data_IF_305666032345
#
_entry.id   IF_305666032345
#
_cell.length_a   1.000
_cell.length_b   1.000
_cell.length_c   1.000
_cell.angle_alpha   90.00
_cell.angle_beta   90.00
_cell.angle_gamma   90.00
#
_symmetry.space_group_name_H-M   'P 1'
#
loop_
_entity.id
_entity.type
_entity.pdbx_description
1 polymer ?
#
# COMPACT_ATOMS: atom_id res chain seq x y z
N UNK A 1 30.69 -24.79 59.20
CA UNK A 1 30.57 -23.95 57.57
C UNK A 1 32.01 -23.75 56.86
N UNK A 2 32.37 -24.64 56.11
CA UNK A 2 33.83 -25.06 55.65
C UNK A 2 34.04 -24.12 54.23
N UNK A 3 35.02 -23.38 54.10
CA UNK A 3 35.40 -22.47 53.35
C UNK A 3 35.18 -22.79 52.31
N UNK A 4 35.35 -23.71 52.12
CA UNK A 4 35.12 -24.94 50.50
C UNK A 4 34.02 -24.69 50.09
N UNK A 5 32.96 -25.07 50.97
CA UNK A 5 31.51 -25.11 50.45
C UNK A 5 30.74 -23.64 50.04
N UNK A 6 31.12 -22.50 50.61
CA UNK A 6 31.26 -21.47 50.53
C UNK A 6 31.60 -20.98 49.05
N UNK A 7 32.83 -21.40 48.56
CA UNK A 7 33.09 -20.75 47.04
C UNK A 7 32.41 -22.09 46.44
N UNK A 8 32.48 -23.18 46.57
CA UNK A 8 31.50 -23.89 45.27
C UNK A 8 30.32 -23.28 45.41
N UNK A 9 29.58 -22.82 46.53
CA UNK A 9 28.17 -22.38 46.48
C UNK A 9 27.98 -21.03 45.36
N UNK A 10 29.61 -19.63 46.20
CA UNK A 10 29.38 -18.95 45.00
C UNK A 10 30.14 -18.91 43.72
N UNK A 11 30.69 -20.00 43.11
CA UNK A 11 30.98 -20.31 41.73
C UNK A 11 29.48 -20.75 41.13
N UNK A 12 28.83 -21.31 41.68
CA UNK A 12 27.17 -22.54 41.31
C UNK A 12 26.76 -21.06 40.57
N UNK A 13 26.95 -20.06 42.20
CA UNK A 13 25.69 -18.80 41.87
C UNK A 13 26.48 -17.90 40.74
N UNK A 14 27.91 -17.61 40.52
CA UNK A 14 28.00 -17.19 39.35
C UNK A 14 27.91 -17.41 37.96
N UNK A 15 27.87 -18.92 37.58
CA UNK A 15 27.76 -19.81 36.60
C UNK A 15 25.84 -19.60 36.19
N UNK A 16 25.30 -19.76 37.33
CA UNK A 16 24.10 -19.39 37.21
C UNK A 16 23.28 -17.98 36.69
N UNK A 17 23.98 -17.16 37.39
CA UNK A 17 24.29 -15.95 37.04
C UNK A 17 24.48 -15.15 35.54
N UNK A 18 25.53 -15.98 35.27
CA UNK A 18 26.08 -16.26 33.94
C UNK A 18 24.77 -16.63 33.07
N UNK A 19 24.31 -18.14 33.24
CA UNK A 19 23.42 -18.39 32.59
C UNK A 19 21.73 -17.76 32.18
N UNK A 20 21.81 -17.05 33.39
CA UNK A 20 20.56 -16.20 33.61
C UNK A 20 21.10 -15.04 32.52
N UNK A 21 22.20 -13.99 32.37
CA UNK A 21 22.19 -13.47 31.92
C UNK A 21 22.57 -13.59 30.45
N UNK A 22 22.99 -14.64 29.93
CA UNK A 22 22.88 -15.03 28.78
C UNK A 22 21.92 -15.60 27.74
N UNK A 23 20.68 -16.14 29.00
CA UNK A 23 19.00 -16.22 28.64
C UNK A 23 18.42 -14.80 28.38
N UNK A 24 18.65 -13.80 28.94
CA UNK A 24 18.09 -12.52 28.79
C UNK A 24 18.33 -12.14 27.76
N UNK A 25 19.81 -11.75 27.62
CA UNK A 25 20.26 -11.49 25.95
C UNK A 25 19.91 -11.88 25.15
N UNK A 26 19.64 -13.66 25.03
CA UNK A 26 18.81 -14.35 23.77
C UNK A 26 17.30 -14.42 23.36
N UNK A 27 16.91 -13.71 24.66
CA UNK A 27 15.19 -13.36 24.82
C UNK A 27 14.99 -12.06 24.24
N UNK A 28 16.04 -11.06 24.47
CA UNK A 28 15.85 -9.44 24.15
C UNK A 28 16.45 -9.57 22.72
N UNK A 29 17.09 -10.70 22.21
CA UNK A 29 17.29 -10.32 20.81
C UNK A 29 16.51 -11.02 19.84
N UNK A 30 15.32 -11.89 20.63
CA UNK A 30 14.20 -12.43 19.60
C UNK A 30 13.21 -11.71 19.58
N UNK A 31 12.98 -10.98 20.96
CA UNK A 31 11.89 -10.19 20.74
C UNK A 31 12.19 -9.16 19.75
N UNK A 32 13.77 -8.13 19.77
CA UNK A 32 14.18 -7.42 18.88
C UNK A 32 13.78 -7.92 17.34
N UNK A 33 14.25 -9.01 16.86
CA UNK A 33 13.85 -9.63 15.83
C UNK A 33 12.27 -9.97 15.42
N UNK A 34 11.75 -10.18 16.15
CA UNK A 34 10.01 -10.63 15.92
C UNK A 34 9.21 -9.24 15.84
N UNK A 35 9.97 -8.59 16.58
CA UNK A 35 9.26 -6.97 16.10
C UNK A 35 9.62 -6.06 15.04
N UNK A 36 11.02 -6.64 14.52
CA UNK A 36 11.54 -5.89 13.38
C UNK A 36 10.91 -6.71 12.17
N UNK A 37 10.41 -7.97 12.55
CA UNK A 37 9.89 -8.67 10.86
C UNK A 37 8.29 -8.64 10.92
N UNK A 38 7.59 -8.31 12.30
CA UNK A 38 6.08 -7.88 12.76
C UNK A 38 6.30 -6.22 11.69
N UNK A 39 6.81 -5.36 12.33
CA UNK A 39 7.18 -4.05 11.48
C UNK A 39 7.58 -4.28 9.80
N UNK A 40 8.32 -5.20 9.85
CA UNK A 40 9.20 -5.29 8.36
C UNK A 40 7.94 -5.49 7.15
N UNK A 41 7.14 -7.07 8.04
CA UNK A 41 6.20 -7.57 7.06
C UNK A 41 4.67 -6.67 6.93
N UNK A 42 4.38 -5.45 7.55
CA UNK A 42 3.41 -5.08 7.52
C UNK A 42 3.75 -4.15 6.54
N UNK A 43 5.13 -2.94 6.58
CA UNK A 43 5.59 -2.18 5.65
C UNK A 43 5.89 -3.22 3.92
N UNK A 44 6.06 -4.35 4.10
CA UNK A 44 6.05 -5.16 2.99
C UNK A 44 4.57 -5.33 2.26
N UNK A 45 4.06 -5.55 3.18
CA UNK A 45 2.46 -5.65 2.66
C UNK A 45 2.15 -4.83 2.19
N UNK A 46 1.75 -3.31 2.55
CA UNK A 46 1.04 -2.14 1.98
C UNK A 46 2.62 -1.80 0.75
N UNK A 47 3.49 -1.70 0.76
CA UNK A 47 4.17 -1.62 -0.55
C UNK A 47 3.77 -2.66 -1.67
N UNK A 48 3.86 -4.12 -1.56
CA UNK A 48 3.49 -5.16 -2.14
C UNK A 48 2.36 -4.39 -2.77
N UNK A 49 1.02 -4.11 -2.16
CA UNK A 49 -0.35 -3.81 -2.50
C UNK A 49 0.05 -2.50 -3.58
N UNK A 50 0.43 -1.63 -2.94
CA UNK A 50 1.07 -0.46 -4.14
C UNK A 50 1.89 -0.52 -5.28
N UNK A 51 2.32 -1.71 -5.15
CA UNK A 51 3.32 -2.24 -6.63
C UNK A 51 2.44 -2.66 -7.31
N UNK A 52 1.55 -4.03 -7.06
CA UNK A 52 -0.24 -3.97 -7.21
C UNK A 52 -0.92 -3.10 -8.36
N UNK A 53 -1.22 -2.39 -7.53
CA UNK A 53 -2.05 -1.01 -8.01
C UNK A 53 -1.49 -0.25 -9.25
N UNK A 54 0.00 0.19 -8.73
CA UNK A 54 0.79 0.57 -10.48
C UNK A 54 0.57 -0.53 -11.17
N UNK A 55 0.90 -2.02 -11.05
CA UNK A 55 1.00 -2.75 -12.38
C UNK A 55 -0.65 -2.78 -13.14
N UNK A 56 -2.06 -3.30 -12.26
CA UNK A 56 -2.91 -3.22 -12.42
C UNK A 56 -3.25 -1.83 -13.64
N UNK A 57 -2.78 -0.72 -12.72
CA UNK A 57 -3.32 0.44 -13.95
C UNK A 57 -2.39 0.32 -15.39
N UNK A 58 -1.53 -0.33 -15.53
CA UNK A 58 -0.99 -0.64 -16.72
C UNK A 58 -1.81 -1.84 -17.31
N UNK A 59 -2.52 -2.53 -17.07
CA UNK A 59 -3.29 -3.46 -17.23
C UNK A 59 -4.90 -2.78 -17.86
N UNK A 60 -5.33 -1.90 -16.84
CA UNK A 60 -6.46 -1.20 -17.23
C UNK A 60 -6.08 0.12 -18.66
N UNK A 61 -5.02 0.78 -18.77
CA UNK A 61 -4.27 1.02 -19.74
C UNK A 61 -4.85 0.49 -21.46
N UNK A 62 -4.21 -0.80 -21.12
CA UNK A 62 -4.29 -1.61 -22.09
C UNK A 62 -5.77 -2.26 -22.42
N UNK A 63 -6.83 -2.14 -21.21
CA UNK A 63 -8.29 -2.53 -21.91
C UNK A 63 -9.02 -1.58 -21.91
N UNK A 64 -8.39 -0.17 -21.52
CA UNK A 64 -9.22 1.45 -22.33
C UNK A 64 -8.77 1.36 -24.11
N UNK A 65 -7.64 0.83 -24.36
CA UNK A 65 -6.81 0.79 -25.48
C UNK A 65 -7.81 -0.32 -26.33
N UNK A 66 -7.44 -1.52 -25.98
CA UNK A 66 -9.08 -2.36 -26.64
C UNK A 66 -10.29 -1.87 -26.76
N UNK A 67 -10.81 -1.13 -25.59
CA UNK A 67 -12.27 -0.85 -25.67
C UNK A 67 -12.37 0.53 -26.55
N UNK A 68 -11.28 1.13 -26.90
CA UNK A 68 -11.24 2.45 -27.64
C UNK A 68 -11.20 1.98 -29.31
N UNK A 69 -10.25 1.00 -29.53
CA UNK A 69 -10.44 0.19 -30.90
C UNK A 69 -11.55 -0.26 -31.05
N UNK A 70 -12.44 -1.35 -30.60
CA UNK A 70 -13.39 -1.62 -30.33
C UNK A 70 -14.91 -0.97 -31.00
N UNK A 71 -14.62 0.57 -30.19
CA UNK A 71 -15.86 1.82 -30.29
C UNK A 71 -15.11 2.51 -31.41
N UNK A 72 -14.59 2.34 -32.10
CA UNK A 72 -13.69 3.32 -33.08
C UNK A 72 -14.52 3.80 -34.18
N UNK A 73 -15.42 3.09 -34.79
CA UNK A 73 -16.79 4.42 -35.21
C UNK A 73 -17.67 5.25 -34.41
N UNK A 74 -17.58 4.94 -33.44
CA UNK A 74 -18.18 5.88 -32.32
C UNK A 74 -17.38 6.49 -31.24
N UNK A 75 -17.18 7.65 -32.13
CA UNK A 75 -15.83 8.66 -31.40
C UNK A 75 -16.23 8.97 -29.96
N UNK A 76 -17.46 9.44 -29.92
CA UNK A 76 -18.48 9.64 -28.02
C UNK A 76 -17.91 8.65 -27.43
N UNK A 77 -18.17 7.30 -27.60
CA UNK A 77 -17.45 6.37 -26.70
C UNK A 77 -15.66 5.88 -27.24
N UNK A 78 -15.09 6.36 -28.26
CA UNK A 78 -13.80 5.60 -27.89
C UNK A 78 -13.03 7.15 -27.26
N UNK A 79 -13.26 8.12 -27.41
CA UNK A 79 -12.55 9.52 -27.04
C UNK A 79 -12.44 9.16 -25.58
N UNK A 80 -13.47 8.89 -24.84
CA UNK A 80 -13.54 8.88 -23.54
C UNK A 80 -12.51 7.57 -23.23
N UNK A 81 -12.53 6.90 -23.57
CA UNK A 81 -11.55 5.48 -23.06
C UNK A 81 -10.18 5.85 -23.27
N UNK A 82 -9.81 6.38 -24.33
CA UNK A 82 -8.26 6.91 -24.83
C UNK A 82 -8.33 7.74 -23.45
N UNK A 83 -8.92 9.13 -22.83
CA UNK A 83 -8.50 9.33 -22.20
C UNK A 83 -8.30 9.29 -20.56
N UNK A 84 -8.92 8.05 -20.40
CA UNK A 84 -9.26 6.82 -19.05
C UNK A 84 -7.89 6.45 -19.20
N UNK A 85 -7.36 5.44 -20.76
CA UNK A 85 -6.31 4.84 -20.47
C UNK A 85 -5.06 5.90 -20.60
N UNK A 86 -4.97 7.11 -21.07
CA UNK A 86 -3.73 8.30 -20.64
C UNK A 86 -3.97 8.37 -19.34
N UNK A 87 -4.90 8.75 -18.51
CA UNK A 87 -4.97 8.51 -17.18
C UNK A 87 -4.30 7.52 -16.18
N UNK A 88 -4.81 6.19 -16.40
CA UNK A 88 -3.88 4.98 -16.02
C UNK A 88 -2.81 5.31 -16.20
N UNK A 89 -2.19 5.44 -17.43
CA UNK A 89 -0.98 5.90 -18.06
C UNK A 89 -0.24 6.54 -17.05
N UNK A 90 -0.63 7.76 -16.58
CA UNK A 90 -0.37 8.52 -15.66
C UNK A 90 0.21 8.49 -14.84
N UNK A 91 -1.40 7.76 -13.93
CA UNK A 91 -0.91 6.39 -12.94
C UNK A 91 0.27 6.14 -12.68
N UNK A 92 0.48 4.65 -13.80
CA UNK A 92 1.57 3.69 -13.36
C UNK A 92 2.74 4.36 -13.74
N UNK A 93 3.31 5.55 -14.71
CA UNK A 93 4.28 6.64 -14.30
C UNK A 93 4.70 7.30 -12.96
N UNK A 94 3.77 7.78 -12.43
CA UNK A 94 3.54 8.52 -11.13
C UNK A 94 3.69 7.52 -9.61
N UNK A 95 4.12 6.53 -10.17
CA UNK A 95 4.19 5.48 -9.00
C UNK A 95 5.53 4.54 -9.56
N UNK A 96 6.44 5.18 -10.74
CA UNK A 96 7.84 4.50 -11.24
C UNK A 96 8.82 4.82 -9.62
N UNK A 97 8.68 5.43 -9.01
CA UNK A 97 9.33 6.50 -7.88
C UNK A 97 9.62 5.06 -6.68
N UNK A 98 8.53 4.21 -6.67
CA UNK A 98 8.24 3.50 -5.71
C UNK A 98 9.27 2.13 -5.70
N UNK A 99 10.37 2.37 -5.12
CA UNK A 99 11.45 1.16 -4.98
C UNK A 99 11.38 0.39 -3.82
N UNK A 100 11.54 -1.13 -4.63
CA UNK A 100 11.75 -1.81 -3.50
C UNK A 100 12.93 -1.49 -2.79
N UNK A 101 12.70 -2.00 -1.20
CA UNK A 101 13.25 -1.90 0.36
C UNK A 101 14.34 -3.19 -0.33
N UNK A 102 15.74 -2.68 -0.49
CA UNK A 102 16.78 -4.26 -0.15
C UNK A 102 17.01 -4.31 1.23
N UNK A 103 17.05 -5.28 1.40
CA UNK A 103 16.64 -6.62 2.40
C UNK A 103 18.18 -6.15 3.86
N UNK A 104 18.95 -5.86 3.24
CA UNK A 104 20.42 -5.85 3.70
C UNK A 104 20.36 -4.36 4.20
N UNK A 105 20.13 -3.65 4.53
CA UNK A 105 19.77 -2.26 4.76
C UNK A 105 19.88 -2.06 5.68
N UNK A 106 20.84 -1.28 6.93
CA UNK A 106 20.35 -0.46 7.87
C UNK A 106 18.98 -0.27 8.52
N UNK A 107 18.66 -0.33 9.81
CA UNK A 107 17.41 -0.27 10.67
C UNK A 107 17.05 1.85 9.75
N UNK A 108 17.91 2.31 10.37
CA UNK A 108 17.72 3.94 10.28
C UNK A 108 17.25 3.72 8.30
N UNK A 109 18.14 2.76 7.36
CA UNK A 109 17.75 2.94 5.99
C UNK A 109 16.10 3.11 6.00
N UNK A 110 15.53 1.90 6.38
CA UNK A 110 14.58 0.88 6.46
C UNK A 110 13.26 2.42 6.62
N UNK A 111 13.77 3.03 8.04
CA UNK A 111 12.89 3.93 8.74
C UNK A 111 12.71 5.11 7.62
N UNK A 112 13.78 5.64 6.85
CA UNK A 112 13.59 6.56 5.85
C UNK A 112 13.38 6.21 4.87
N UNK A 113 13.31 4.83 4.04
CA UNK A 113 11.73 4.17 3.25
C UNK A 113 10.41 4.26 3.97
N UNK A 114 10.59 3.81 5.11
CA UNK A 114 8.74 3.73 5.29
C UNK A 114 8.23 5.11 5.17
N UNK A 115 9.31 6.42 5.85
CA UNK A 115 8.84 7.85 5.80
C UNK A 115 8.57 8.25 4.45
N UNK A 116 9.57 8.13 3.54
CA UNK A 116 9.51 8.33 1.76
C UNK A 116 8.42 7.97 1.54
N UNK A 117 7.85 6.70 1.18
CA UNK A 117 6.19 5.98 1.46
C UNK A 117 5.37 6.51 2.11
N UNK A 118 5.49 6.72 3.11
CA UNK A 118 3.91 7.68 3.40
C UNK A 118 3.62 9.02 2.81
N UNK A 119 5.24 9.77 2.43
CA UNK A 119 4.94 10.88 1.81
C UNK A 119 5.02 10.84 0.87
N UNK A 120 4.95 10.04 -0.22
CA UNK A 120 4.50 9.58 -1.47
C UNK A 120 3.22 9.09 -1.51
N UNK A 121 2.18 8.42 -0.63
CA UNK A 121 1.14 7.74 -0.34
C UNK A 121 0.82 9.29 -0.26
N UNK A 122 0.89 9.97 0.82
CA UNK A 122 0.04 11.13 0.84
C UNK A 122 -0.02 12.02 0.30
N UNK A 123 1.08 12.44 -0.93
CA UNK A 123 0.99 13.42 -1.87
C UNK A 123 -0.17 12.21 -3.41
N UNK A 124 -0.11 11.22 -3.54
CA UNK A 124 -0.62 10.74 -4.22
C UNK A 124 -2.37 10.26 -4.30
N UNK A 125 -2.34 9.95 -2.94
CA UNK A 125 -3.89 9.45 -2.26
C UNK A 125 -5.02 10.08 -3.04
N UNK A 126 -5.01 10.99 -3.52
CA UNK A 126 -6.04 11.92 -3.65
C UNK A 126 -6.44 11.71 -5.44
N UNK A 127 -5.57 11.62 -5.96
CA UNK A 127 -5.28 11.57 -7.50
C UNK A 127 -5.07 10.02 -8.20
N UNK A 128 -4.97 9.26 -7.52
CA UNK A 128 -4.52 7.35 -7.65
C UNK A 128 -6.58 7.40 -7.95
N UNK A 129 -7.15 7.47 -6.57
CA UNK A 129 -8.32 7.46 -6.27
C UNK A 129 -9.25 8.43 -7.81
N UNK A 130 -9.36 9.45 -7.92
CA UNK A 130 -9.30 10.33 -8.65
C UNK A 130 -9.12 9.43 -10.23
N UNK A 131 -8.68 9.41 -10.52
CA UNK A 131 -7.65 8.60 -11.73
C UNK A 131 -8.95 7.36 -11.77
N UNK A 132 -8.61 6.72 -11.01
CA UNK A 132 -9.74 5.30 -11.34
C UNK A 132 -11.17 5.61 -10.65
N UNK A 133 -11.63 6.21 -10.55
CA UNK A 133 -13.07 7.10 -10.75
C UNK A 133 -13.55 7.56 -11.83
N UNK A 134 -12.48 8.21 -12.65
CA UNK A 134 -12.35 8.78 -13.57
C UNK A 134 -12.42 7.70 -15.06
N UNK A 135 -12.07 6.69 -15.06
CA UNK A 135 -11.66 5.43 -15.71
C UNK A 135 -12.83 4.93 -15.53
N UNK A 136 -13.17 4.57 -14.56
CA UNK A 136 -14.64 3.92 -14.47
C UNK A 136 -15.69 4.19 -15.05
N UNK A 137 -15.75 6.02 -15.29
CA UNK A 137 -16.91 6.49 -16.00
C UNK A 137 -16.46 6.52 -16.90
N UNK A 138 -15.22 6.41 -17.39
CA UNK A 138 -14.75 6.91 -19.30
C UNK A 138 -15.14 4.97 -19.46
N UNK A 139 -15.17 3.98 -18.82
CA UNK A 139 -15.36 2.21 -19.66
C UNK A 139 -16.55 2.20 -19.50
N UNK A 140 -17.60 3.09 -18.04
CA UNK A 140 -18.83 1.95 -17.93
C UNK A 140 -19.70 2.50 -19.11
N UNK A 141 -19.69 3.68 -19.78
CA UNK A 141 -20.73 3.65 -21.35
C UNK A 141 -20.10 2.65 -22.37
N UNK A 142 -19.46 2.45 -21.99
CA UNK A 142 -19.03 1.55 -23.33
C UNK A 142 -19.22 -0.06 -23.23
N UNK A 143 -19.27 -0.73 -21.90
CA UNK A 143 -19.26 -1.68 -21.25
C UNK A 143 -21.21 -1.64 -21.39
N UNK A 144 -21.98 -0.65 -21.32
CA UNK A 144 -23.06 -1.20 -21.17
C UNK A 144 -24.01 -1.08 -22.37
N UNK A 145 -22.99 -0.26 -23.36
CA UNK A 145 -22.93 -0.37 -25.05
C UNK A 145 -22.73 -1.59 -25.47
N UNK A 146 -21.65 -2.77 -25.44
CA UNK A 146 -21.32 -3.71 -26.06
C UNK A 146 -21.89 -4.94 -24.93
N UNK A 147 -22.41 -4.55 -24.09
CA UNK A 147 -22.83 -5.82 -22.84
C UNK A 147 -24.34 -6.00 -23.51
N UNK A 148 -24.74 -4.56 -23.05
CA UNK A 148 -26.92 -4.56 -23.03
C UNK A 148 -27.20 -4.09 -23.94
N UNK A 149 -26.42 -3.54 -24.96
CA UNK A 149 -26.97 -2.42 -26.43
C UNK A 149 -27.35 -1.51 -26.06
N UNK A 150 -27.15 -0.71 -24.77
CA UNK A 150 -28.00 0.63 -24.36
C UNK A 150 -27.07 1.62 -25.34
N UNK A 151 -27.44 2.66 -26.03
CA UNK A 151 -27.14 3.79 -26.46
C UNK A 151 -27.00 4.61 -25.74
N UNK A 152 -26.01 5.00 -24.61
CA UNK A 152 -26.19 5.78 -23.08
C UNK A 152 -25.97 7.28 -24.06
N UNK A 153 -25.55 7.64 -25.37
CA UNK A 153 -25.47 8.90 -25.34
C UNK A 153 -26.48 9.21 -26.88
N UNK A 154 -27.66 8.68 -27.06
CA UNK A 154 -28.23 8.47 -28.12
C UNK A 154 -29.94 8.65 -27.36
N UNK A 155 -30.13 8.21 -25.89
CA UNK A 155 -31.01 8.10 -25.13
C UNK A 155 -30.84 9.32 -24.09
N UNK A 156 -31.67 10.23 -23.96
CA UNK A 156 -31.19 11.25 -22.98
C UNK A 156 -32.14 10.92 -21.55
N UNK A 157 -32.79 9.76 -21.52
CA UNK A 157 -33.12 8.99 -20.46
C UNK A 157 -31.94 8.32 -19.57
N UNK A 158 -31.28 7.34 -20.39
CA UNK A 158 -30.69 6.75 -20.21
C UNK A 158 -29.48 7.38 -19.55
N UNK A 159 -29.11 8.80 -20.22
CA UNK A 159 -27.75 9.20 -19.80
C UNK A 159 -28.14 10.02 -18.57
N UNK A 160 -29.68 10.43 -17.96
CA UNK A 160 -30.12 11.05 -16.94
C UNK A 160 -29.61 9.70 -15.75
N UNK A 161 -29.74 8.94 -16.29
CA UNK A 161 -29.98 7.70 -15.17
C UNK A 161 -28.78 7.54 -15.05
N UNK A 162 -27.72 7.12 -15.90
CA UNK A 162 -26.36 7.61 -15.60
C UNK A 162 -25.69 8.48 -14.96
N UNK A 163 -25.89 9.22 -15.18
CA UNK A 163 -25.30 10.60 -14.46
C UNK A 163 -25.87 10.33 -13.06
N UNK A 164 -26.99 10.04 -12.65
CA UNK A 164 -27.60 10.08 -11.23
C UNK A 164 -26.35 8.72 -10.24
N UNK A 165 -26.71 7.67 -11.21
CA UNK A 165 -25.70 6.56 -10.81
C UNK A 165 -24.56 6.67 -10.59
N UNK A 166 -23.71 7.87 -11.52
CA UNK A 166 -22.48 7.80 -11.26
C UNK A 166 -21.51 8.99 -10.22
N UNK A 167 -22.83 9.38 -10.12
CA UNK A 167 -22.62 10.63 -8.97
C UNK A 167 -22.60 9.59 -7.69
N UNK A 168 -23.76 8.84 -6.87
CA UNK A 168 -23.71 7.97 -6.46
C UNK A 168 -22.56 6.83 -5.73
N UNK A 169 -21.98 6.42 -6.82
CA UNK A 169 -20.80 5.48 -7.14
C UNK A 169 -19.46 6.53 -6.62
N UNK A 170 -19.24 7.73 -7.31
CA UNK A 170 -18.47 8.28 -7.22
C UNK A 170 -18.33 8.81 -5.72
N UNK A 171 -19.37 9.04 -4.88
CA UNK A 171 -19.39 9.54 -3.98
C UNK A 171 -19.14 8.30 -2.66
N UNK A 172 -19.09 7.22 -3.03
CA UNK A 172 -18.94 5.88 -2.41
C UNK A 172 -17.63 5.61 -2.45
N UNK A 173 -16.51 5.95 -3.92
CA UNK A 173 -15.77 5.99 -3.59
C UNK A 173 -14.40 6.32 -3.15
N UNK A 174 -14.87 7.68 -3.27
CA UNK A 174 -14.64 8.82 -1.94
C UNK A 174 -14.28 8.45 -1.01
N UNK A 175 -15.97 8.35 0.08
CA UNK A 175 -15.87 7.76 0.79
C UNK A 175 -15.05 6.35 2.10
N UNK A 176 -15.21 5.66 0.88
CA UNK A 176 -14.65 4.41 1.45
C UNK A 176 -13.07 4.33 1.60
N UNK A 177 -12.31 5.44 -0.16
CA UNK A 177 -10.98 5.77 0.31
C UNK A 177 -10.77 6.57 1.45
N UNK A 178 -11.17 7.42 1.52
CA UNK A 178 -10.91 8.07 2.51
C UNK A 178 -10.59 7.95 4.30
N UNK A 179 -11.26 6.23 4.07
CA UNK A 179 -10.95 5.58 5.13
C UNK A 179 -9.87 4.80 5.45
N UNK A 180 -9.99 3.87 3.92
CA UNK A 180 -8.97 3.29 3.73
C UNK A 180 -7.50 3.53 3.71
N UNK A 181 -7.43 5.64 3.35
CA UNK A 181 -6.19 5.68 3.30
C UNK A 181 -5.71 6.64 4.40
N UNK A 182 -6.95 6.63 5.46
CA UNK A 182 -6.94 7.01 6.81
C UNK A 182 -5.89 5.40 7.80
N UNK A 183 -6.84 4.54 7.43
CA UNK A 183 -6.05 3.06 8.26
C UNK A 183 -4.76 2.85 7.73
N UNK A 184 -4.43 3.13 5.86
CA UNK A 184 -3.06 3.05 6.04
C UNK A 184 -1.77 4.24 6.83
N UNK A 185 -2.51 5.49 7.17
CA UNK A 185 -1.42 6.37 7.21
C UNK A 185 -1.38 5.39 8.93
N UNK A 186 -2.54 5.32 9.85
CA UNK A 186 -2.02 4.47 10.95
C UNK A 186 -0.95 3.68 11.21
N UNK A 187 -0.96 2.74 10.24
CA UNK A 187 -0.66 1.51 9.96
C UNK A 187 1.00 2.11 9.79
N UNK A 188 1.48 2.66 9.11
CA UNK A 188 2.63 3.40 8.88
C UNK A 188 2.78 4.57 9.64
N UNK A 189 1.90 4.70 10.44
CA UNK A 189 2.58 5.63 11.76
C UNK A 189 3.17 4.44 12.73
N UNK A 190 1.88 3.28 13.21
CA UNK A 190 2.65 2.52 14.05
C UNK A 190 3.74 1.39 13.56
N UNK A 191 3.96 1.60 12.16
CA UNK A 191 5.36 0.75 12.31
C UNK A 191 6.49 1.55 12.08
N UNK A 192 6.32 3.16 11.88
CA UNK A 192 7.27 4.25 12.16
C UNK A 192 7.94 4.44 13.45
N UNK A 193 7.12 3.94 14.30
CA UNK A 193 7.22 4.48 16.08
C UNK A 193 7.82 3.24 16.67
N UNK A 194 6.86 1.85 16.09
CA UNK A 194 7.75 0.61 16.75
C UNK A 194 9.42 0.56 16.28
N UNK A 195 9.72 1.08 14.81
CA UNK A 195 10.85 1.04 14.74
C UNK A 195 11.51 1.84 15.46
N UNK A 196 11.39 3.29 15.68
CA UNK A 196 12.36 3.97 16.48
C UNK A 196 12.52 3.63 17.70
N UNK A 197 11.05 2.98 18.77
CA UNK A 197 11.70 2.45 20.11
C UNK A 197 12.60 1.47 19.77
N UNK A 198 12.85 0.60 18.65
CA UNK A 198 14.01 -0.96 18.73
C UNK A 198 15.02 0.04 18.68
N UNK A 199 15.23 0.97 17.77
CA UNK A 199 16.57 2.09 17.48
C UNK A 199 16.92 2.85 18.72
N UNK A 200 15.82 2.99 19.59
CA UNK A 200 16.42 4.09 20.95
C UNK A 200 16.65 3.08 22.00
N UNK A 201 16.27 1.28 21.73
CA UNK A 201 16.65 0.44 22.90
C UNK A 201 17.74 -0.55 22.44
N UNK A 202 18.47 -0.14 20.91
CA UNK A 202 19.67 -0.62 20.90
C UNK A 202 20.84 0.41 21.33
N UNK A 203 20.54 1.66 21.64
CA UNK A 203 21.47 2.61 21.70
C UNK A 203 21.91 2.82 23.14
N UNK A 204 21.33 1.89 24.21
CA UNK A 204 21.10 2.10 25.14
C UNK A 204 21.38 0.78 25.96
#
# INVERSE_FOLDING_TARGET
MNYMELDELKNIWKEEDKNLDSKIKLNENLLIKMNMENTTGEFKKLLSQSLLGRNLALVYCFISIVMAILMIEEIAYSIPAILGGLAMLWSFISHLSIEKPNHKVSIVQLQKTICNFRVHMAANAKYDMAIVALWLLTLAPICLKYVYNISLYSDLKALSIFCLISVVVLTLIIAFSRKTYKEYDQKLKNAAANLSELIEFEKN
#
